data_IF_430144572377
#
_entry.id   IF_430144572377
#
_cell.length_a   1.000
_cell.length_b   1.000
_cell.length_c   1.000
_cell.angle_alpha   90.00
_cell.angle_beta   90.00
_cell.angle_gamma   90.00
#
_symmetry.space_group_name_H-M   'P 1'
#
loop_
_entity.id
_entity.type
_entity.pdbx_description
1 polymer ?
#
# COMPACT_ATOMS: atom_id res chain seq x y z
N UNK A 1 -5.45 31.86 17.62
CA UNK A 1 -4.61 32.44 16.86
C UNK A 1 -4.39 32.04 15.73
N UNK A 2 -4.35 32.62 14.44
CA UNK A 2 -5.44 32.29 13.08
C UNK A 2 -4.36 30.72 13.04
N UNK A 3 -2.80 30.98 13.13
CA UNK A 3 -2.20 30.23 12.48
C UNK A 3 -2.31 28.56 13.17
N UNK A 4 -2.95 28.53 14.37
CA UNK A 4 -3.02 27.15 15.01
C UNK A 4 -4.36 26.33 14.60
N UNK A 5 -5.43 27.56 13.73
CA UNK A 5 -6.30 26.96 12.96
C UNK A 5 -6.60 26.74 11.85
N UNK A 6 -5.25 27.64 11.50
CA UNK A 6 -5.41 26.69 9.87
C UNK A 6 -4.59 25.66 10.13
N UNK A 7 -3.35 25.12 10.75
CA UNK A 7 -2.82 23.65 10.98
C UNK A 7 -4.04 22.79 11.62
N UNK A 8 -5.11 23.24 12.81
CA UNK A 8 -6.22 21.99 13.24
C UNK A 8 -6.52 21.69 11.54
N UNK A 9 -6.98 22.89 10.43
CA UNK A 9 -7.99 22.66 9.29
C UNK A 9 -6.97 21.97 8.47
N UNK A 10 -6.01 21.86 8.60
CA UNK A 10 -4.55 21.17 7.42
C UNK A 10 -4.89 19.28 7.56
N UNK A 11 -4.69 19.22 9.28
CA UNK A 11 -4.48 17.95 9.84
C UNK A 11 -5.91 17.26 9.65
N UNK A 12 -7.20 17.88 10.10
CA UNK A 12 -8.70 17.43 9.55
C UNK A 12 -8.87 17.34 8.07
N UNK A 13 -8.45 18.42 6.93
CA UNK A 13 -8.33 18.03 5.92
C UNK A 13 -7.94 16.72 5.30
N UNK A 14 -6.44 16.42 5.60
CA UNK A 14 -5.76 15.67 5.38
C UNK A 14 -6.06 13.83 5.81
N UNK A 15 -6.81 14.02 6.66
CA UNK A 15 -7.87 13.10 7.67
C UNK A 15 -8.90 12.64 6.59
N UNK A 16 -9.33 13.28 5.88
CA UNK A 16 -10.92 12.90 5.83
C UNK A 16 -10.76 13.00 3.93
N UNK A 17 -9.37 12.90 3.47
CA UNK A 17 -8.73 12.81 2.21
C UNK A 17 -7.81 11.32 2.16
N UNK A 18 -7.39 11.01 3.54
CA UNK A 18 -7.08 10.18 3.47
C UNK A 18 -8.20 8.78 3.73
N UNK A 19 -9.43 8.98 4.71
CA UNK A 19 -10.46 8.16 4.27
C UNK A 19 -10.96 8.16 3.01
N UNK A 20 -11.08 9.42 2.57
CA UNK A 20 -11.68 8.73 0.92
C UNK A 20 -10.80 8.01 0.01
N UNK A 21 -9.47 8.48 0.31
CA UNK A 21 -8.45 8.14 -0.64
C UNK A 21 -8.32 6.28 -0.31
N UNK A 22 -8.81 5.89 0.90
CA UNK A 22 -8.80 4.78 1.13
C UNK A 22 -10.05 3.66 0.78
N UNK A 23 -10.96 4.34 0.76
CA UNK A 23 -12.62 4.05 0.31
C UNK A 23 -12.69 3.43 -1.25
N UNK A 24 -11.90 4.77 -1.75
CA UNK A 24 -11.38 4.49 -3.19
C UNK A 24 -10.73 3.20 -3.73
N UNK A 25 -9.30 2.99 -2.82
CA UNK A 25 -8.73 2.50 -3.22
C UNK A 25 -9.54 0.33 -2.74
N UNK A 26 -10.25 0.50 -1.90
CA UNK A 26 -11.11 -0.86 -1.63
C UNK A 26 -12.27 -1.28 -3.06
N UNK A 27 -12.58 0.16 -3.52
CA UNK A 27 -12.90 -0.04 -4.74
C UNK A 27 -12.44 -0.51 -6.15
N UNK A 28 -11.52 -0.03 -6.01
CA UNK A 28 -11.10 0.16 -7.65
C UNK A 28 -9.76 -0.82 -7.46
N UNK A 29 -9.85 -1.86 -6.45
CA UNK A 29 -8.69 -3.20 -6.48
C UNK A 29 -7.77 -3.60 -7.65
N UNK A 30 -8.79 -3.72 -8.43
CA UNK A 30 -8.14 -4.12 -10.27
C UNK A 30 -8.13 -3.14 -10.98
N UNK A 31 -7.81 -1.76 -10.95
CA UNK A 31 -7.89 -0.34 -11.43
C UNK A 31 -6.81 0.31 -10.78
N UNK A 32 -5.70 -0.14 -10.27
CA UNK A 32 -4.73 0.68 -9.06
C UNK A 32 -4.37 1.64 -10.21
N UNK A 33 -3.70 1.69 -11.11
CA UNK A 33 -3.28 2.65 -12.28
C UNK A 33 -4.08 4.07 -12.03
N UNK A 34 -5.41 3.92 -12.09
CA UNK A 34 -6.59 4.80 -12.43
C UNK A 34 -7.07 5.51 -10.84
N UNK A 35 -6.57 4.64 -9.76
CA UNK A 35 -6.87 5.08 -8.34
C UNK A 35 -5.65 6.00 -8.27
N UNK A 36 -4.34 5.55 -8.52
CA UNK A 36 -3.03 6.78 -8.22
C UNK A 36 -3.10 8.34 -9.21
N UNK A 37 -4.03 7.99 -10.10
CA UNK A 37 -4.06 8.96 -10.93
C UNK A 37 -5.15 10.40 -10.55
N UNK A 38 -6.15 9.48 -9.91
CA UNK A 38 -7.01 10.45 -8.89
C UNK A 38 -6.84 10.83 -7.65
N UNK A 39 -5.75 9.88 -7.15
CA UNK A 39 -5.18 10.54 -5.34
C UNK A 39 -4.14 11.63 -5.23
N UNK A 40 -4.47 12.16 -4.81
CA UNK A 40 -2.95 12.89 -3.96
C UNK A 40 -1.68 11.66 -3.81
N UNK A 41 -0.43 11.60 -3.93
CA UNK A 41 0.61 10.86 -4.29
C UNK A 41 0.62 10.19 -2.58
N UNK A 42 0.90 11.24 -1.64
CA UNK A 42 1.14 11.01 -0.34
C UNK A 42 -0.30 10.22 0.17
N UNK A 43 -1.39 10.28 0.18
CA UNK A 43 -2.51 9.86 0.28
C UNK A 43 -2.64 7.98 -0.41
N UNK A 44 -2.21 8.38 -1.49
CA UNK A 44 -2.02 6.97 -1.97
C UNK A 44 -0.99 6.06 -1.46
N UNK A 45 0.02 6.19 -1.31
CA UNK A 45 1.37 6.23 -0.39
C UNK A 45 0.79 5.19 1.01
N UNK A 46 0.21 6.17 1.83
CA UNK A 46 -0.39 5.90 3.34
C UNK A 46 -1.95 5.27 3.47
N UNK A 47 -1.87 5.22 2.14
CA UNK A 47 -3.32 4.04 2.00
C UNK A 47 -3.19 2.85 1.82
N UNK A 48 -2.38 2.70 0.78
CA UNK A 48 -1.08 1.67 0.66
C UNK A 48 -0.49 0.81 1.68
N UNK A 49 0.20 1.40 2.11
CA UNK A 49 0.72 0.98 3.74
C UNK A 49 -0.21 0.48 4.30
N UNK A 50 -1.26 0.91 4.88
CA UNK A 50 -2.66 0.60 5.44
C UNK A 50 -2.77 -0.75 5.22
N UNK A 51 -3.73 -0.53 4.05
CA UNK A 51 -3.99 -1.68 3.27
C UNK A 51 -3.04 -2.94 3.49
N UNK A 52 -1.54 -2.89 3.05
CA UNK A 52 -0.47 -3.69 3.11
C UNK A 52 -0.43 -4.15 4.67
N UNK A 53 -0.39 -3.34 5.34
CA UNK A 53 -0.24 -4.00 7.14
C UNK A 53 -1.34 -4.51 7.54
N UNK A 54 -3.00 -4.35 7.13
CA UNK A 54 -3.98 -5.26 7.12
C UNK A 54 -3.86 -6.60 6.50
N UNK A 55 -3.52 -6.56 5.35
CA UNK A 55 -3.42 -7.91 4.68
C UNK A 55 -2.35 -9.01 5.43
N UNK A 56 -0.95 -8.35 5.85
CA UNK A 56 -0.01 -8.99 6.17
C UNK A 56 -0.49 -9.68 7.68
N UNK A 57 -0.78 -8.68 8.40
CA UNK A 57 -1.44 -8.89 9.67
C UNK A 57 -2.19 -10.36 9.83
N UNK A 58 -3.24 -10.04 8.70
CA UNK A 58 -3.70 -11.61 8.29
C UNK A 58 -3.15 -12.53 8.25
N UNK A 59 -2.39 -12.59 7.11
CA UNK A 59 -1.92 -13.66 7.25
C UNK A 59 -0.80 -14.13 7.73
N UNK A 60 -0.01 -13.00 8.83
CA UNK A 60 0.47 -13.29 10.07
C UNK A 60 -0.34 -14.84 10.68
N UNK A 61 -1.59 -13.81 11.09
CA UNK A 61 -3.00 -14.97 12.39
C UNK A 61 -3.08 -16.40 11.38
N UNK A 62 -3.61 -15.88 10.16
CA UNK A 62 -3.57 -17.46 9.42
C UNK A 62 -2.68 -18.59 9.46
N UNK A 63 -1.67 -17.82 9.43
CA UNK A 63 -0.07 -18.80 9.27
C UNK A 63 -0.01 -19.53 10.50
N UNK A 64 -0.47 -18.83 11.59
CA UNK A 64 -0.57 -19.18 12.21
C UNK A 64 -1.36 -20.40 12.84
N UNK A 65 -2.24 -20.12 12.29
CA UNK A 65 -3.93 -21.12 12.83
C UNK A 65 -3.48 -22.16 11.76
N UNK A 66 -2.79 -22.59 10.76
CA UNK A 66 -2.83 -23.32 10.10
C UNK A 66 -1.69 -24.14 10.06
N UNK A 67 -0.22 -23.27 10.84
CA UNK A 67 0.80 -24.00 10.38
C UNK A 67 1.83 -23.89 9.14
N UNK A 68 1.59 -22.89 8.33
CA UNK A 68 1.94 -23.31 7.09
C UNK A 68 1.96 -21.55 6.22
N UNK A 69 2.58 -21.16 5.61
CA UNK A 69 3.17 -19.54 5.10
C UNK A 69 2.67 -19.86 4.01
N UNK A 70 1.18 -20.68 2.94
CA UNK A 70 0.55 -20.60 2.36
C UNK A 70 -0.02 -18.93 2.31
N UNK A 71 -0.96 -18.41 3.16
CA UNK A 71 -1.08 -16.90 3.42
C UNK A 71 -0.05 -15.75 2.71
N UNK A 72 0.86 -15.69 3.72
CA UNK A 72 2.18 -15.22 3.45
C UNK A 72 2.26 -15.06 2.39
N UNK A 73 2.64 -16.22 1.25
CA UNK A 73 2.91 -16.59 -0.21
C UNK A 73 1.98 -15.95 -0.82
N UNK A 74 0.91 -16.19 -0.47
CA UNK A 74 -0.70 -15.82 -1.59
C UNK A 74 -0.58 -14.25 -2.04
N UNK A 75 -0.05 -13.50 -0.44
CA UNK A 75 0.40 -11.91 -0.71
C UNK A 75 1.13 -11.30 -1.47
N UNK A 76 2.03 -12.18 -1.47
CA UNK A 76 3.68 -11.96 -1.87
C UNK A 76 3.32 -11.92 -3.29
N UNK A 77 2.60 -12.85 -3.94
CA UNK A 77 1.49 -13.16 -5.03
C UNK A 77 1.27 -11.84 -5.46
N UNK A 78 0.28 -11.51 -4.88
CA UNK A 78 -0.43 -10.63 -5.47
C UNK A 78 0.22 -9.38 -5.74
N UNK A 79 1.35 -9.18 -4.80
CA UNK A 79 1.98 -7.64 -4.86
C UNK A 79 2.82 -7.78 -5.84
N UNK A 80 3.15 -8.83 -5.96
CA UNK A 80 3.92 -9.45 -7.21
C UNK A 80 3.23 -8.46 -8.55
N UNK A 81 1.74 -8.94 -9.11
CA UNK A 81 1.23 -8.52 -10.39
C UNK A 81 0.97 -6.88 -10.16
N UNK A 82 0.34 -7.16 -8.72
CA UNK A 82 0.84 -5.40 -8.79
C UNK A 82 1.60 -4.58 -9.20
N UNK A 83 2.57 -5.10 -8.89
CA UNK A 83 4.53 -4.47 -9.00
C UNK A 83 4.52 -4.37 -10.81
N UNK A 84 4.05 -5.21 -11.05
CA UNK A 84 3.81 -5.71 -12.57
C UNK A 84 3.12 -4.74 -13.30
N UNK A 85 2.01 -4.22 -12.88
CA UNK A 85 0.74 -3.51 -13.60
C UNK A 85 1.41 -1.72 -13.08
N UNK A 86 2.18 -1.50 -12.51
CA UNK A 86 2.83 -0.42 -11.91
C UNK A 86 4.12 -0.05 -12.85
N UNK A 87 4.80 -1.08 -13.44
CA UNK A 87 6.30 -1.23 -14.07
C UNK A 87 5.42 -1.03 -15.46
N UNK A 88 4.32 -1.32 -16.31
CA UNK A 88 3.99 -1.26 -17.07
C UNK A 88 3.10 0.29 -16.92
N UNK A 89 2.58 0.48 -16.25
CA UNK A 89 2.02 2.19 -15.98
C UNK A 89 3.47 3.24 -16.49
N UNK A 90 4.07 3.23 -15.81
CA UNK A 90 5.61 4.25 -16.04
C UNK A 90 5.99 3.97 -17.19
N UNK A 91 5.64 3.05 -18.28
CA UNK A 91 6.31 3.31 -19.08
C UNK A 91 5.59 3.76 -20.36
N UNK A 92 3.94 4.13 -20.20
CA UNK A 92 3.23 4.65 -20.49
C UNK A 92 3.80 6.33 -20.76
N UNK A 93 2.77 7.06 -21.59
CA UNK A 93 2.66 8.16 -21.48
C UNK A 93 2.44 9.19 -20.23
N UNK A 94 3.00 9.61 -19.55
CA UNK A 94 2.77 9.98 -18.12
C UNK A 94 3.28 11.70 -17.54
N UNK A 95 2.42 12.51 -17.08
CA UNK A 95 3.39 13.63 -17.41
C UNK A 95 4.16 13.57 -16.13
N UNK A 96 4.92 14.45 -15.62
CA UNK A 96 6.50 14.76 -14.90
C UNK A 96 5.52 14.11 -13.32
N UNK A 97 4.46 14.76 -13.00
CA UNK A 97 4.35 14.75 -11.74
C UNK A 97 3.81 13.58 -11.98
N UNK A 98 2.76 12.76 -12.93
CA UNK A 98 2.52 11.50 -12.85
C UNK A 98 3.12 10.39 -12.54
N UNK A 99 4.58 10.78 -13.25
CA UNK A 99 5.64 9.99 -13.09
C UNK A 99 6.24 9.98 -11.79
N UNK A 100 6.34 11.05 -11.06
CA UNK A 100 7.24 11.38 -9.74
C UNK A 100 6.00 10.59 -9.14
N UNK A 101 4.59 10.17 -8.74
CA UNK A 101 4.15 9.69 -7.84
C UNK A 101 3.86 8.19 -7.92
N UNK A 102 4.01 7.83 -9.16
CA UNK A 102 3.73 6.19 -9.26
C UNK A 102 5.46 5.94 -9.11
N UNK A 103 6.20 6.45 -9.52
CA UNK A 103 8.02 5.91 -8.85
C UNK A 103 7.84 5.96 -7.42
N UNK A 104 7.45 6.87 -6.75
CA UNK A 104 7.20 6.92 -4.93
C UNK A 104 6.54 5.52 -4.57
N UNK A 105 5.39 5.80 -5.43
CA UNK A 105 4.37 4.62 -4.91
C UNK A 105 5.46 2.84 -5.07
N UNK A 106 6.08 3.21 -6.41
CA UNK A 106 6.80 2.01 -6.48
C UNK A 106 7.77 1.62 -5.49
N UNK A 107 8.26 2.73 -5.68
CA UNK A 107 9.92 2.84 -4.13
C UNK A 107 9.36 1.77 -3.41
N UNK A 108 7.98 2.12 -2.43
CA UNK A 108 7.56 1.49 -1.50
C UNK A 108 6.93 0.51 -1.53
N UNK A 109 6.38 -0.18 -2.51
CA UNK A 109 5.69 -1.20 -2.75
C UNK A 109 6.37 -1.92 -3.02
N UNK A 110 7.89 -1.93 -3.62
CA UNK A 110 9.01 -3.07 -3.68
C UNK A 110 9.29 -3.31 -2.17
N UNK A 111 9.71 -2.44 -1.40
CA UNK A 111 10.04 -2.65 -0.29
C UNK A 111 9.27 -3.25 0.55
N UNK A 112 8.27 -3.39 0.73
CA UNK A 112 6.78 -3.62 1.10
C UNK A 112 6.63 -5.57 0.58
N UNK A 113 7.14 -5.84 -0.45
CA UNK A 113 6.90 -7.11 -0.95
C UNK A 113 8.07 -7.37 -0.54
N UNK A 114 9.24 -6.75 -0.64
CA UNK A 114 10.73 -7.69 0.09
C UNK A 114 10.54 -7.97 1.55
N UNK A 115 10.12 -7.04 2.47
CA UNK A 115 9.42 -7.58 3.79
C UNK A 115 8.71 -9.00 3.91
N UNK A 116 7.82 -9.09 3.23
CA UNK A 116 7.31 -9.78 3.10
C UNK A 116 8.34 -11.30 2.76
N UNK A 117 8.47 -11.42 1.66
CA UNK A 117 9.82 -12.52 1.57
C UNK A 117 10.28 -12.76 2.09
N UNK A 118 11.31 -12.05 3.19
CA UNK A 118 11.87 -11.82 4.30
C UNK A 118 11.16 -12.74 5.49
N UNK A 119 10.10 -12.16 5.89
CA UNK A 119 8.90 -12.99 7.07
C UNK A 119 9.02 -14.57 6.29
N UNK A 120 8.60 -14.63 4.66
CA UNK A 120 8.43 -16.22 4.72
C UNK A 120 9.85 -17.22 4.95
N UNK A 121 10.96 -16.15 4.51
CA UNK A 121 12.27 -16.82 4.21
C UNK A 121 12.76 -17.46 5.64
N UNK A 122 12.38 -15.99 6.77
CA UNK A 122 12.35 -16.65 8.15
C UNK A 122 11.76 -17.16 9.30
N UNK A 123 10.62 -17.97 8.60
CA UNK A 123 9.91 -18.77 9.23
C UNK A 123 8.59 -18.25 9.98
N UNK A 124 8.94 -16.34 9.74
CA UNK A 124 7.72 -15.71 10.88
C UNK A 124 6.09 -16.25 10.02
N UNK A 125 5.51 -16.62 12.02
CA UNK A 125 4.27 -17.12 11.60
C UNK A 125 3.56 -16.37 12.17
N UNK A 126 4.04 -15.30 13.47
CA UNK A 126 3.07 -14.48 14.80
C UNK A 126 3.36 -13.42 14.44
N UNK A 127 2.82 -12.11 14.61
CA UNK A 127 2.78 -11.09 14.74
C UNK A 127 3.63 -10.46 15.83
N UNK A 128 3.65 -10.83 16.92
CA UNK A 128 4.58 -10.58 18.00
C UNK A 128 5.82 -11.72 17.73
N UNK A 129 6.62 -12.24 16.49
CA UNK A 129 7.67 -12.63 16.62
C UNK A 129 8.47 -11.18 16.34
N UNK A 130 8.90 -11.00 17.51
CA UNK A 130 9.86 -10.03 17.47
C UNK A 130 11.38 -10.49 17.69
#
# INVERSE_FOLDING_TARGET
>A
AWLCDVEKTMRWTLKELLRNCRASLKKNLSKRDKWIKEWPGQMCITAGQIQWTQDVTKALTLSRERGDKRALKSIKKKQVVMLNKFSEAIRSNLSKMQRSKIVALVTIEVHARDIIEKLVKSGVSDVNSF
#
